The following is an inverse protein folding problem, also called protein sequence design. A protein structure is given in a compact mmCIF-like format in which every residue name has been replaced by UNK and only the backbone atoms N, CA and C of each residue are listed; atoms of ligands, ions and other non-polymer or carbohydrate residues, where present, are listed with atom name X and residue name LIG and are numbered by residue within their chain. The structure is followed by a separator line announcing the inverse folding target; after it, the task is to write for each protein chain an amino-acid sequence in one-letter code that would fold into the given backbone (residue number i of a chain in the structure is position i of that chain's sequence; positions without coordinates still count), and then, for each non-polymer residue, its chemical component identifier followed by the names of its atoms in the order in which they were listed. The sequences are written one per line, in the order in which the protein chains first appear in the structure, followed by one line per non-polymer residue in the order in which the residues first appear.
data_IF_294897098355
#
_entry.id   IF_294897098355
#
_cell.length_a   1.000
_cell.length_b   1.000
_cell.length_c   1.000
_cell.angle_alpha   90.00
_cell.angle_beta   90.00
_cell.angle_gamma   90.00
#
_symmetry.space_group_name_H-M   'P 1'
#
loop_
_entity.id
_entity.type
_entity.pdbx_description
1 polymer ?
#
# COMPACT_ATOMS: atom_id res chain seq x y z
N UNK A 1 14.46 -38.66 8.23
CA UNK A 1 15.26 -39.12 6.94
C UNK A 1 16.54 -39.36 7.08
N UNK A 2 17.11 -40.26 7.51
CA UNK A 2 18.29 -40.39 7.33
C UNK A 2 18.31 -41.41 5.86
N UNK A 3 19.31 -40.44 4.87
CA UNK A 3 19.42 -41.22 3.55
C UNK A 3 18.83 -40.49 2.75
N UNK A 4 18.01 -39.53 2.82
CA UNK A 4 17.06 -38.27 1.87
C UNK A 4 18.05 -37.22 0.82
N UNK A 5 18.09 -37.60 -0.60
CA UNK A 5 19.06 -36.85 -1.42
C UNK A 5 18.24 -35.92 -2.27
N UNK A 6 18.24 -34.75 -2.74
CA UNK A 6 17.72 -34.11 -3.75
C UNK A 6 19.07 -33.99 -4.64
N UNK A 7 18.83 -34.26 -5.77
CA UNK A 7 19.81 -33.90 -6.90
C UNK A 7 18.82 -33.46 -8.26
N UNK A 8 19.24 -32.18 -8.10
CA UNK A 8 18.67 -31.32 -9.34
C UNK A 8 20.13 -31.08 -10.29
N UNK A 9 19.59 -31.18 -11.63
CA UNK A 9 20.27 -31.77 -12.96
C UNK A 9 19.90 -30.63 -14.17
N UNK A 10 20.73 -29.52 -14.47
CA UNK A 10 20.03 -29.11 -15.81
C UNK A 10 21.49 -27.97 -16.19
N UNK A 11 21.17 -26.57 -16.99
CA UNK A 11 21.81 -25.73 -17.27
C UNK A 11 21.46 -24.10 -16.52
N UNK A 12 22.70 -23.78 -16.72
CA UNK A 12 23.33 -22.11 -16.15
C UNK A 12 22.92 -21.03 -17.61
N UNK A 13 22.32 -21.03 -18.31
CA UNK A 13 22.98 -20.64 -19.57
C UNK A 13 23.43 -21.72 -20.47
N UNK A 14 24.53 -21.74 -21.01
CA UNK A 14 25.31 -22.78 -21.86
C UNK A 14 25.94 -23.86 -20.79
N UNK A 15 26.43 -23.53 -19.45
CA UNK A 15 27.21 -24.67 -18.58
C UNK A 15 26.22 -25.73 -17.62
N UNK A 16 26.54 -26.91 -17.95
CA UNK A 16 25.52 -27.74 -17.18
C UNK A 16 25.88 -27.60 -15.46
N UNK A 17 24.87 -27.44 -14.97
CA UNK A 17 24.94 -27.59 -13.43
C UNK A 17 24.45 -28.59 -12.92
N UNK A 18 24.89 -28.87 -11.57
CA UNK A 18 24.31 -30.04 -10.60
C UNK A 18 24.40 -29.25 -9.13
N UNK A 19 23.41 -29.52 -9.05
CA UNK A 19 22.91 -29.42 -7.65
C UNK A 19 22.63 -29.93 -6.91
N UNK A 20 22.75 -30.62 -5.54
CA UNK A 20 22.77 -31.68 -4.27
C UNK A 20 21.88 -30.71 -3.65
N UNK A 21 21.17 -31.06 -2.97
CA UNK A 21 20.38 -30.89 -1.70
C UNK A 21 20.12 -32.52 -0.85
N UNK A 22 20.76 -32.17 0.56
CA UNK A 22 21.07 -33.34 1.77
C UNK A 22 19.61 -33.10 2.26
N UNK A 23 19.84 -34.17 3.10
CA UNK A 23 18.44 -34.47 4.57
C UNK A 23 18.77 -33.30 4.84
N UNK A 24 19.62 -32.64 5.59
CA UNK A 24 20.10 -31.64 6.65
C UNK A 24 19.91 -30.19 6.05
N UNK A 25 19.85 -30.17 4.71
CA UNK A 25 19.10 -29.01 4.28
C UNK A 25 17.54 -28.63 4.44
N UNK A 26 17.16 -29.68 4.23
CA UNK A 26 15.46 -29.50 3.90
C UNK A 26 15.04 -29.31 5.54
N UNK A 27 14.25 -28.15 5.34
CA UNK A 27 12.86 -27.52 6.50
C UNK A 27 12.18 -28.73 6.78
N UNK A 28 12.29 -29.56 7.96
CA UNK A 28 10.67 -30.20 8.00
C UNK A 28 9.57 -29.62 8.89
N UNK A 29 8.37 -30.06 8.22
CA UNK A 29 7.19 -29.49 9.69
C UNK A 29 6.68 -30.94 9.19
N UNK A 30 6.20 -31.62 10.24
CA UNK A 30 5.24 -32.64 10.13
C UNK A 30 5.87 -33.05 9.18
N UNK A 31 5.00 -34.06 7.86
CA UNK A 31 4.94 -34.85 7.23
C UNK A 31 5.89 -34.21 5.97
N UNK A 32 5.79 -32.65 5.88
CA UNK A 32 6.10 -32.03 4.84
C UNK A 32 7.79 -31.55 4.65
N UNK A 33 8.53 -32.04 3.82
CA UNK A 33 10.07 -31.32 3.64
C UNK A 33 9.90 -30.16 2.76
N UNK A 34 10.68 -29.12 3.15
CA UNK A 34 10.96 -27.79 2.02
C UNK A 34 11.95 -27.66 1.94
N UNK A 35 13.16 -27.51 0.82
CA UNK A 35 14.25 -26.84 0.55
C UNK A 35 14.46 -26.21 -0.89
N UNK A 36 15.20 -24.86 -0.63
CA UNK A 36 14.88 -23.97 -1.93
C UNK A 36 16.56 -24.58 -2.65
N UNK A 37 16.73 -24.19 -3.61
CA UNK A 37 18.55 -24.42 -4.03
C UNK A 37 18.96 -23.21 -4.31
N UNK A 38 20.26 -23.31 -3.96
CA UNK A 38 21.08 -21.98 -4.15
C UNK A 38 21.55 -21.60 -5.58
N UNK A 39 21.57 -23.00 -6.42
CA UNK A 39 21.94 -22.67 -7.91
C UNK A 39 21.10 -21.92 -8.71
N UNK A 40 21.13 -21.28 -9.45
CA UNK A 40 20.44 -20.70 -10.74
C UNK A 40 20.24 -21.58 -11.56
N UNK A 41 18.72 -22.11 -12.15
CA UNK A 41 18.84 -22.63 -13.48
C UNK A 41 17.84 -22.13 -14.71
N UNK A 42 18.93 -21.89 -15.99
CA UNK A 42 18.29 -21.32 -17.27
C UNK A 42 17.11 -22.66 -17.71
N UNK A 43 17.34 -24.17 -17.50
CA UNK A 43 16.56 -25.14 -17.89
C UNK A 43 17.07 -26.16 -16.72
N UNK A 44 15.73 -26.86 -16.54
CA UNK A 44 15.97 -28.05 -15.57
C UNK A 44 15.78 -29.46 -16.19
N UNK A 45 16.75 -30.38 -16.34
CA UNK A 45 16.84 -31.46 -17.05
C UNK A 45 15.71 -32.58 -16.29
N UNK A 46 16.64 -33.07 -15.27
CA UNK A 46 15.75 -33.97 -14.16
C UNK A 46 15.89 -33.14 -12.84
N UNK A 47 14.82 -34.17 -11.88
CA UNK A 47 14.95 -33.92 -10.17
C UNK A 47 15.28 -35.31 -9.96
N UNK A 48 16.34 -36.22 -9.10
CA UNK A 48 16.36 -37.42 -8.66
C UNK A 48 15.97 -37.13 -6.85
N UNK A 49 15.22 -37.67 -6.66
CA UNK A 49 14.71 -37.88 -5.32
C UNK A 49 15.26 -39.49 -4.53
N UNK A 50 16.12 -39.79 -3.77
CA UNK A 50 16.44 -40.74 -2.97
C UNK A 50 16.56 -40.75 -1.67
N UNK A 51 15.86 -42.07 -0.85
CA UNK A 51 15.47 -42.12 0.13
C UNK A 51 14.37 -41.57 0.77
N UNK A 52 12.86 -41.01 -0.28
CA UNK A 52 11.20 -41.14 -0.07
C UNK A 52 11.11 -42.18 -0.31
N UNK A 53 9.60 -42.46 -0.03
CA UNK A 53 8.96 -43.52 -0.28
C UNK A 53 8.24 -43.38 -2.04
N UNK A 54 8.07 -43.95 -2.51
CA UNK A 54 7.63 -43.86 -3.62
C UNK A 54 6.68 -43.27 -4.42
N UNK A 55 5.85 -43.32 -3.59
CA UNK A 55 4.34 -42.34 -3.55
C UNK A 55 4.47 -40.64 -2.49
N UNK A 56 5.42 -40.37 -1.80
CA UNK A 56 5.15 -39.59 -1.53
C UNK A 56 5.51 -38.42 -2.80
N UNK A 57 4.13 -37.31 -3.41
CA UNK A 57 4.49 -36.62 -4.19
C UNK A 57 5.35 -35.33 -3.50
N UNK A 58 6.58 -35.16 -4.83
CA UNK A 58 7.49 -34.29 -5.25
C UNK A 58 6.68 -32.73 -6.09
N UNK A 59 6.45 -31.90 -5.88
CA UNK A 59 6.75 -30.90 -5.96
C UNK A 59 7.85 -29.38 -6.35
N UNK A 60 7.95 -28.88 -7.71
CA UNK A 60 8.70 -28.19 -8.13
C UNK A 60 8.24 -27.02 -8.27
N UNK A 61 8.45 -26.19 -7.08
CA UNK A 61 8.12 -24.99 -7.56
C UNK A 61 9.54 -23.63 -7.98
N UNK A 62 8.97 -23.00 -9.26
CA UNK A 62 9.34 -22.05 -9.55
C UNK A 62 9.25 -21.15 -9.89
N UNK A 63 9.81 -19.53 -9.30
CA UNK A 63 8.93 -18.10 -9.88
C UNK A 63 9.15 -18.05 -10.78
N UNK A 64 8.00 -17.75 -11.56
CA UNK A 64 8.00 -16.82 -12.57
C UNK A 64 7.79 -15.66 -12.60
N UNK A 65 8.88 -15.06 -13.59
CA UNK A 65 9.43 -13.52 -13.48
C UNK A 65 8.76 -13.27 -15.15
N UNK A 66 7.99 -13.99 -15.81
CA UNK A 66 7.64 -13.71 -16.84
C UNK A 66 6.16 -13.02 -16.96
N UNK A 67 5.40 -12.94 -16.03
CA UNK A 67 3.90 -12.31 -15.70
C UNK A 67 4.19 -10.72 -15.03
N UNK A 68 2.87 -10.14 -15.59
CA UNK A 68 3.18 -8.93 -14.68
C UNK A 68 2.20 -9.19 -13.05
N UNK A 69 2.80 -8.58 -11.97
CA UNK A 69 2.13 -8.64 -10.94
C UNK A 69 2.11 -6.93 -10.49
N UNK A 70 1.18 -6.77 -9.07
CA UNK A 70 1.00 -5.59 -8.52
C UNK A 70 2.05 -4.48 -8.67
N UNK A 71 3.11 -5.36 -7.80
CA UNK A 71 4.46 -4.80 -7.57
C UNK A 71 5.24 -3.96 -8.65
N UNK A 72 5.13 -4.22 -9.86
CA UNK A 72 5.67 -3.73 -10.92
C UNK A 72 5.58 -2.33 -10.72
N UNK A 73 4.54 -2.12 -10.19
CA UNK A 73 3.78 -0.60 -10.22
C UNK A 73 4.31 0.64 -9.13
N UNK A 74 5.05 -0.04 -8.01
CA UNK A 74 5.50 0.58 -6.77
C UNK A 74 6.57 1.88 -7.54
N UNK A 75 7.17 1.66 -8.82
CA UNK A 75 7.94 3.01 -8.98
C UNK A 75 7.06 4.30 -9.09
N UNK A 76 5.62 4.15 -9.17
CA UNK A 76 4.85 5.32 -9.14
C UNK A 76 4.67 5.71 -7.66
N UNK A 77 4.97 4.72 -6.29
CA UNK A 77 5.14 5.08 -5.32
C UNK A 77 6.41 5.51 -4.80
N UNK A 78 7.32 5.17 -5.19
CA UNK A 78 8.80 5.03 -5.30
C UNK A 78 9.29 6.72 -5.70
N UNK A 79 8.48 7.46 -6.56
CA UNK A 79 8.88 8.31 -7.25
C UNK A 79 9.84 8.45 -8.29
N UNK A 80 10.26 7.12 -8.97
CA UNK A 80 11.29 6.54 -9.38
C UNK A 80 11.10 6.86 -11.03
N UNK A 81 10.01 6.49 -11.12
CA UNK A 81 9.22 7.17 -12.92
C UNK A 81 9.12 8.32 -13.17
N UNK A 82 9.65 8.26 -14.44
CA UNK A 82 9.71 9.83 -15.11
C UNK A 82 8.09 9.91 -15.36
N UNK A 83 7.83 11.15 -15.60
CA UNK A 83 6.01 11.67 -16.09
C UNK A 83 5.28 10.80 -16.90
N UNK A 84 6.58 10.42 -18.20
CA UNK A 84 5.87 9.95 -19.30
C UNK A 84 6.19 8.43 -18.76
N UNK A 85 6.45 7.67 -18.27
CA UNK A 85 6.94 6.79 -17.55
C UNK A 85 5.56 6.41 -16.26
N UNK A 86 5.02 7.31 -15.81
CA UNK A 86 4.31 6.97 -14.70
C UNK A 86 2.83 7.27 -15.73
N UNK A 87 2.76 8.04 -16.49
CA UNK A 87 1.38 7.70 -17.37
C UNK A 87 1.19 6.77 -18.41
N UNK A 88 2.46 6.41 -18.73
CA UNK A 88 2.27 4.82 -19.40
C UNK A 88 1.92 3.53 -18.26
N UNK A 89 2.43 3.73 -17.02
CA UNK A 89 2.08 3.05 -16.12
C UNK A 89 0.64 2.44 -15.75
N UNK A 90 0.57 4.23 -15.58
CA UNK A 90 -1.34 4.76 -15.57
C UNK A 90 -2.42 3.96 -16.24
N UNK A 91 -1.90 4.33 -17.37
CA UNK A 91 -2.98 4.71 -18.74
C UNK A 91 -2.94 3.21 -19.01
N UNK A 92 -2.05 2.16 -18.91
CA UNK A 92 -1.98 0.46 -19.45
C UNK A 92 -2.54 -0.27 -18.15
N UNK A 93 -2.24 0.10 -17.47
CA UNK A 93 -2.69 -1.40 -15.78
C UNK A 93 -3.64 -0.69 -15.16
N UNK A 94 -3.50 0.23 -14.54
CA UNK A 94 -5.01 1.26 -13.54
C UNK A 94 -6.15 1.37 -14.24
N UNK A 95 -6.19 1.61 -14.99
CA UNK A 95 -7.65 2.12 -16.20
C UNK A 95 -8.50 0.41 -16.43
N UNK A 96 -8.09 -0.04 -16.62
CA UNK A 96 -9.07 -1.61 -17.53
C UNK A 96 -9.44 -2.10 -16.25
N UNK A 97 -11.00 -2.22 -16.52
CA UNK A 97 -11.42 -3.33 -15.36
C UNK A 97 -11.69 -4.80 -15.35
N UNK A 98 -10.69 -5.15 -16.60
CA UNK A 98 -10.43 -6.44 -16.76
C UNK A 98 -8.80 -6.98 -16.26
N UNK A 99 -8.22 -5.85 -16.05
CA UNK A 99 -6.99 -5.84 -15.70
C UNK A 99 -6.92 -5.97 -13.94
N UNK A 100 -5.94 -4.86 -13.74
CA UNK A 100 -5.76 -4.49 -11.89
C UNK A 100 -7.07 -3.81 -11.59
N UNK A 101 -7.81 -2.65 -12.15
CA UNK A 101 -8.97 -2.17 -12.02
C UNK A 101 -10.15 -3.00 -11.52
N UNK A 102 -10.29 -3.92 -10.71
CA UNK A 102 -11.18 -5.23 -10.86
C UNK A 102 -11.97 -4.22 -9.44
N UNK A 103 -13.42 -4.96 -9.35
CA UNK A 103 -14.35 -4.53 -8.60
C UNK A 103 -14.30 -3.73 -7.17
N UNK A 104 -13.28 -4.60 -6.53
CA UNK A 104 -13.11 -4.02 -5.32
C UNK A 104 -11.55 -3.74 -4.75
N UNK A 105 -10.59 -3.59 -5.97
CA UNK A 105 -9.63 -2.48 -6.06
C UNK A 105 -8.42 -3.32 -6.70
N UNK A 106 -7.42 -3.25 -6.45
CA UNK A 106 -6.42 -4.43 -7.10
C UNK A 106 -5.53 -5.04 -6.82
N UNK A 107 -5.99 -6.47 -7.41
CA UNK A 107 -5.02 -7.73 -7.08
C UNK A 107 -3.61 -7.85 -7.26
N UNK A 108 -3.13 -8.82 -6.80
CA UNK A 108 -1.57 -9.07 -7.09
C UNK A 108 -1.27 -9.40 -8.67
N UNK A 109 -1.89 -10.15 -9.32
CA UNK A 109 -1.64 -10.18 -10.33
C UNK A 109 -3.07 -9.91 -11.57
N UNK A 110 -2.90 -9.09 -12.74
CA UNK A 110 -3.96 -8.75 -13.58
C UNK A 110 -5.08 -9.77 -13.64
N UNK A 111 -6.77 -9.19 -13.85
CA UNK A 111 -7.81 -10.32 -13.95
C UNK A 111 -7.99 -11.02 -15.54
N UNK A 112 -6.62 -10.12 -16.35
CA UNK A 112 -6.47 -11.19 -17.74
C UNK A 112 -5.76 -11.83 -17.76
N UNK A 113 -5.07 -12.20 -16.47
CA UNK A 113 -3.52 -13.59 -16.74
C UNK A 113 -4.45 -14.78 -16.43
N UNK A 114 -4.11 -15.59 -16.88
CA UNK A 114 -4.29 -17.41 -17.04
C UNK A 114 -4.71 -18.05 -15.57
N UNK A 115 -3.88 -17.36 -14.39
CA UNK A 115 -3.55 -17.77 -13.09
C UNK A 115 -4.49 -16.89 -12.54
N UNK A 116 -4.98 -16.13 -12.34
CA UNK A 116 -5.87 -14.95 -11.57
C UNK A 116 -6.75 -16.13 -10.86
N UNK A 117 -6.59 -15.94 -9.92
CA UNK A 117 -7.64 -16.60 -8.59
C UNK A 117 -8.27 -15.64 -7.63
N UNK A 118 -8.96 -15.03 -7.29
CA UNK A 118 -9.31 -14.08 -6.48
C UNK A 118 -9.46 -14.44 -5.16
N UNK A 119 -9.91 -16.07 -4.93
CA UNK A 119 -10.01 -16.19 -3.84
C UNK A 119 -8.30 -16.77 -3.70
N UNK A 120 -7.54 -16.72 -4.13
CA UNK A 120 -6.01 -17.53 -3.99
C UNK A 120 -5.82 -19.17 -3.94
N UNK A 121 -7.23 -19.71 -4.31
CA UNK A 121 -6.94 -21.24 -4.50
C UNK A 121 -6.55 -21.63 -5.81
N UNK A 122 -5.28 -22.34 -5.33
CA UNK A 122 -4.61 -22.77 -6.77
C UNK A 122 -4.30 -21.49 -7.87
N UNK A 123 -4.10 -20.66 -7.57
CA UNK A 123 -3.38 -19.49 -8.42
C UNK A 123 -3.53 -18.18 -7.72
N UNK A 124 -3.20 -16.88 -7.53
CA UNK A 124 -2.90 -15.55 -7.25
C UNK A 124 -3.68 -14.43 -8.04
N UNK A 125 -4.35 -13.35 -6.92
CA UNK A 125 -5.35 -12.98 -7.42
C UNK A 125 -6.06 -11.63 -6.09
N UNK A 126 -5.87 -12.07 -4.92
CA UNK A 126 -6.01 -11.55 -3.61
C UNK A 126 -5.55 -10.36 -3.61
N UNK A 127 -6.19 -9.23 -2.84
CA UNK A 127 -6.43 -7.96 -2.58
C UNK A 127 -5.61 -7.89 -1.59
N UNK A 128 -4.27 -7.11 -1.31
CA UNK A 128 -3.93 -6.54 -0.39
C UNK A 128 -3.83 -5.33 -0.10
N UNK A 129 -4.36 -4.93 1.07
CA UNK A 129 -4.49 -2.99 1.01
C UNK A 129 -2.95 -2.56 1.22
N UNK A 130 -2.19 -3.16 1.93
CA UNK A 130 -0.68 -2.45 1.79
C UNK A 130 -0.23 -1.94 0.57
N UNK A 131 -0.37 -2.95 -0.27
CA UNK A 131 0.47 -2.80 -1.72
C UNK A 131 -0.71 -1.79 -2.43
N UNK A 132 -1.96 -1.85 -2.60
CA UNK A 132 -3.15 -1.08 -2.87
C UNK A 132 -2.67 0.05 -2.62
N UNK A 133 -2.46 0.73 -0.96
CA UNK A 133 -2.33 1.92 -0.44
C UNK A 133 -1.05 2.55 -1.25
N UNK A 134 0.26 1.84 -1.37
CA UNK A 134 1.36 2.38 -2.23
C UNK A 134 0.93 2.92 -3.57
N UNK A 135 -0.08 2.32 -3.85
CA UNK A 135 -0.12 2.64 -5.46
C UNK A 135 -1.50 3.76 -5.34
N UNK A 136 -1.92 4.16 -4.81
CA UNK A 136 -2.97 4.97 -4.51
C UNK A 136 -2.45 6.24 -4.08
N UNK A 137 -1.44 6.38 -3.20
CA UNK A 137 -0.06 7.23 -3.12
C UNK A 137 0.51 7.70 -4.28
N UNK A 138 0.85 6.47 -5.22
CA UNK A 138 1.94 7.15 -6.20
C UNK A 138 0.93 7.59 -7.75
N UNK A 139 -0.44 7.07 -7.35
CA UNK A 139 -0.96 7.80 -8.08
C UNK A 139 -1.77 9.36 -7.83
N UNK A 140 -1.62 9.89 -6.34
CA UNK A 140 -1.69 11.02 -5.88
C UNK A 140 -0.36 11.93 -6.51
N UNK A 141 0.88 11.03 -6.30
CA UNK A 141 2.35 11.61 -6.73
C UNK A 141 2.05 12.15 -8.27
N UNK A 142 1.46 11.40 -9.03
CA UNK A 142 1.70 11.51 -10.24
C UNK A 142 0.44 12.84 -10.98
N UNK A 143 -0.49 12.99 -9.97
CA UNK A 143 -1.55 14.03 -10.37
C UNK A 143 -2.75 13.25 -10.94
N UNK A 144 -2.57 11.87 -10.64
CA UNK A 144 -3.82 10.86 -10.63
C UNK A 144 -4.76 11.05 -9.64
N UNK A 145 -5.04 11.92 -8.98
CA UNK A 145 -5.80 12.39 -7.64
C UNK A 145 -7.18 11.83 -7.89
N UNK A 146 -7.84 12.50 -8.88
CA UNK A 146 -9.69 11.39 -9.38
C UNK A 146 -9.31 9.89 -9.38
N UNK A 147 -8.43 9.27 -9.95
CA UNK A 147 -8.19 7.90 -10.03
C UNK A 147 -7.98 7.24 -8.87
N UNK A 148 -7.03 8.02 -7.89
CA UNK A 148 -7.03 7.40 -6.76
C UNK A 148 -8.09 7.38 -6.17
N UNK A 149 -8.86 8.32 -5.96
CA UNK A 149 -10.00 8.29 -5.34
C UNK A 149 -11.37 7.19 -5.81
N UNK A 150 -11.12 6.90 -7.22
CA UNK A 150 -12.12 6.44 -7.58
C UNK A 150 -11.69 4.51 -6.85
N UNK A 151 -10.05 4.44 -7.48
CA UNK A 151 -9.82 2.92 -6.58
C UNK A 151 -10.24 2.66 -5.35
N UNK A 152 -9.84 4.13 -4.46
CA UNK A 152 -10.26 3.81 -3.54
C UNK A 152 -11.41 3.59 -2.81
N UNK A 153 -12.61 4.46 -3.28
CA UNK A 153 -13.97 3.67 -3.00
C UNK A 153 -14.22 2.51 -3.60
N UNK A 154 -13.70 2.10 -4.17
CA UNK A 154 -13.69 0.23 -4.86
C UNK A 154 -12.93 -0.65 -3.82
N UNK A 155 -12.47 -0.24 -3.44
CA UNK A 155 -11.47 -0.65 -2.14
C UNK A 155 -12.12 -0.70 -0.93
N UNK A 156 -13.14 0.85 -0.68
CA UNK A 156 -13.95 0.57 0.81
C UNK A 156 -14.87 -0.07 0.09
N UNK A 157 -15.88 0.20 -0.38
CA UNK A 157 -16.95 -0.46 -1.02
C UNK A 157 -16.61 -2.31 -0.28
N UNK A 158 -15.59 -2.98 -1.08
CA UNK A 158 -15.44 -4.59 -0.67
C UNK A 158 -15.11 -4.96 0.42
N UNK A 159 -14.87 -3.92 1.36
CA UNK A 159 -13.88 -3.86 2.70
C UNK A 159 -15.05 -3.66 3.78
N UNK A 160 -15.97 -2.33 3.38
CA UNK A 160 -16.85 -2.33 4.58
C UNK A 160 -17.76 -3.19 4.06
N UNK A 161 -18.42 -3.80 2.90
CA UNK A 161 -19.00 -5.28 2.98
C UNK A 161 -18.68 -6.51 3.58
N UNK A 162 -17.10 -6.94 3.43
CA UNK A 162 -16.78 -7.97 3.93
C UNK A 162 -16.92 -7.41 5.64
N UNK A 163 -16.71 -6.48 5.99
CA UNK A 163 -16.45 -6.21 7.72
C UNK A 163 -17.79 -6.61 8.08
N UNK A 164 -19.02 -5.93 7.38
CA UNK A 164 -20.25 -5.95 7.76
C UNK A 164 -20.89 -7.55 7.60
N UNK A 165 -20.80 -8.34 6.55
CA UNK A 165 -21.14 -9.54 6.86
C UNK A 165 -20.17 -10.51 7.64
N UNK A 166 -18.72 -10.53 7.79
CA UNK A 166 -17.98 -10.85 8.30
C UNK A 166 -17.46 -10.90 9.77
N UNK A 167 -17.95 -9.44 10.22
CA UNK A 167 -17.80 -9.04 11.45
C UNK A 167 -16.18 -8.72 11.57
N UNK A 168 -14.96 -9.11 10.46
CA UNK A 168 -13.75 -8.67 11.20
C UNK A 168 -12.93 -8.30 9.95
N UNK A 169 -11.52 -7.96 10.05
CA UNK A 169 -10.98 -7.69 9.31
C UNK A 169 -9.97 -8.50 8.42
N UNK A 170 -9.24 -8.80 7.77
CA UNK A 170 -8.78 -10.00 7.00
C UNK A 170 -7.24 -9.59 6.44
N UNK A 171 -6.11 -10.40 6.52
CA UNK A 171 -5.03 -10.71 6.00
C UNK A 171 -4.90 -10.26 4.31
N UNK A 172 -6.17 -10.74 3.91
CA UNK A 172 -6.30 -10.09 2.35
C UNK A 172 -7.84 -10.12 1.92
N UNK A 173 -8.39 -9.47 0.74
CA UNK A 173 -9.68 -9.88 0.36
C UNK A 173 -9.79 -10.36 -0.78
N UNK A 174 -10.66 -10.42 -1.25
CA UNK A 174 -10.89 -10.81 -2.61
C UNK A 174 -11.82 -9.90 -3.60
N UNK A 175 -10.82 -9.74 -4.85
CA UNK A 175 -11.08 -8.28 -5.31
C UNK A 175 -12.04 -8.38 -6.35
N UNK A 176 -13.13 -9.25 -6.91
CA UNK A 176 -14.36 -9.41 -7.24
C UNK A 176 -15.66 -9.92 -6.79
N UNK A 177 -16.01 -10.34 -5.09
CA UNK A 177 -16.76 -10.24 -4.73
C UNK A 177 -16.44 -10.06 -2.75
N UNK A 178 -17.06 -9.75 -1.98
CA UNK A 178 -16.86 -9.46 -0.82
C UNK A 178 -16.17 -10.15 0.43
N UNK A 179 -15.19 -10.94 0.08
CA UNK A 179 -15.23 -11.49 1.02
C UNK A 179 -13.25 -11.92 1.73
N UNK A 180 -13.47 -11.75 2.82
CA UNK A 180 -12.11 -12.36 3.41
C UNK A 180 -11.09 -13.14 3.01
N UNK A 181 -10.13 -13.22 2.77
CA UNK A 181 -8.98 -14.26 2.83
C UNK A 181 -7.54 -14.07 4.17
N UNK A 182 -7.38 -15.48 4.26
CA UNK A 182 -6.35 -15.31 5.05
C UNK A 182 -6.79 -15.31 6.60
N UNK A 183 -5.97 -14.67 7.56
CA UNK A 183 -6.33 -14.44 8.71
C UNK A 183 -7.50 -13.57 9.22
N UNK A 184 -8.21 -14.03 10.32
CA UNK A 184 -8.87 -13.04 10.85
C UNK A 184 -8.42 -11.98 11.79
N UNK A 185 -8.85 -10.99 12.35
CA UNK A 185 -8.77 -9.99 12.72
C UNK A 185 -6.80 -9.61 12.29
N UNK A 186 -6.56 -9.38 11.33
CA UNK A 186 -5.08 -8.82 10.99
C UNK A 186 -5.25 -7.24 10.77
N UNK A 187 -4.44 -6.47 11.08
CA UNK A 187 -4.05 -5.18 10.89
C UNK A 187 -3.59 -4.81 9.73
N UNK A 188 -3.11 -5.54 8.84
CA UNK A 188 -2.81 -5.23 7.08
C UNK A 188 -4.31 -5.17 6.60
N UNK A 189 -5.29 -6.08 6.98
CA UNK A 189 -6.67 -5.66 6.32
C UNK A 189 -7.60 -4.22 6.82
N UNK A 190 -6.64 -3.62 7.33
CA UNK A 190 -7.74 -2.56 8.03
C UNK A 190 -7.48 -1.33 6.89
N UNK A 191 -8.42 -0.62 6.70
CA UNK A 191 -8.36 0.28 5.58
C UNK A 191 -7.28 1.13 5.97
N UNK A 192 -6.71 1.90 4.35
CA UNK A 192 -5.75 2.67 3.94
C UNK A 192 -5.67 4.22 4.33
N UNK A 193 -6.10 4.38 5.63
CA UNK A 193 -6.22 5.67 5.89
C UNK A 193 -4.92 6.52 5.77
N UNK A 194 -3.72 6.24 5.37
CA UNK A 194 -2.76 6.92 4.84
C UNK A 194 -2.92 7.88 3.64
N UNK A 195 -2.94 6.68 2.44
CA UNK A 195 -4.01 6.98 1.03
C UNK A 195 -5.30 7.49 1.05
N UNK A 196 -6.13 7.48 2.10
CA UNK A 196 -7.23 8.48 2.40
C UNK A 196 -6.99 9.82 2.55
N UNK A 197 -5.97 10.21 3.43
CA UNK A 197 -5.24 11.27 4.11
C UNK A 197 -4.47 12.18 2.49
N UNK A 198 -3.80 11.60 1.85
CA UNK A 198 -2.83 11.88 0.54
C UNK A 198 -4.16 12.16 -0.86
N UNK A 199 -4.88 11.43 -0.87
CA UNK A 199 -6.04 11.77 -1.58
C UNK A 199 -7.14 12.98 -1.03
N UNK A 200 -7.14 13.04 -0.20
CA UNK A 200 -7.39 14.54 0.63
C UNK A 200 -6.66 15.85 0.88
N UNK A 201 -5.39 15.18 0.37
CA UNK A 201 -4.53 15.94 0.37
C UNK A 201 -4.34 17.14 1.54
N UNK A 202 -4.02 15.97 3.01
CA UNK A 202 -3.97 16.43 4.22
C UNK A 202 -2.75 15.50 4.98
N UNK A 203 -1.95 16.57 5.09
CA UNK A 203 -0.66 16.04 6.23
C UNK A 203 -1.21 16.71 7.57
N UNK A 204 -1.48 15.89 8.48
CA UNK A 204 -2.02 16.55 10.17
C UNK A 204 -0.15 16.13 10.51
N UNK A 205 -0.10 17.37 11.10
CA UNK A 205 1.26 17.50 11.45
C UNK A 205 1.52 17.50 13.22
N UNK A 206 0.38 18.33 13.81
CA UNK A 206 -0.15 18.85 14.95
C UNK A 206 -1.35 19.07 14.74
N UNK A 207 -2.17 18.78 16.05
CA UNK A 207 -3.77 19.57 16.33
C UNK A 207 -3.66 20.98 16.17
N UNK A 208 -2.49 21.62 16.07
CA UNK A 208 -2.58 23.17 16.12
C UNK A 208 -1.77 23.32 14.20
N UNK A 209 -1.39 22.15 13.57
CA UNK A 209 -0.83 22.40 12.38
C UNK A 209 -0.89 21.37 11.07
N UNK A 210 -1.65 21.86 10.31
CA UNK A 210 -2.04 20.82 9.02
C UNK A 210 -1.64 21.81 8.04
N UNK A 211 -1.55 20.77 6.82
CA UNK A 211 -1.28 21.15 5.49
C UNK A 211 -2.21 20.47 4.62
N UNK A 212 -2.79 21.49 3.87
CA UNK A 212 -3.83 21.53 2.67
C UNK A 212 -2.88 21.81 1.45
N UNK A 213 -3.34 20.59 0.49
CA UNK A 213 -3.05 20.58 -0.91
C UNK A 213 -4.03 20.00 -1.59
N UNK A 214 -3.98 20.43 -3.13
CA UNK A 214 -4.70 20.02 -4.08
C UNK A 214 -6.60 19.73 -3.84
N UNK A 215 -7.41 19.66 -4.85
CA UNK A 215 -8.50 19.44 -4.79
C UNK A 215 -8.89 18.10 -4.44
N UNK A 216 -10.51 18.72 -3.62
CA UNK A 216 -10.69 17.44 -3.26
C UNK A 216 -11.80 16.28 -4.08
N UNK A 217 -11.17 15.01 -4.14
CA UNK A 217 -11.63 14.22 -5.46
C UNK A 217 -13.07 13.79 -5.04
N UNK A 218 -13.73 13.63 -4.12
CA UNK A 218 -14.72 12.53 -3.81
C UNK A 218 -16.18 13.72 -3.40
N UNK A 219 -17.15 13.19 -4.61
CA UNK A 219 -18.74 13.82 -4.60
C UNK A 219 -19.53 14.28 -3.26
N UNK A 220 -18.77 13.85 -2.49
CA UNK A 220 -19.74 14.35 -1.24
C UNK A 220 -18.71 15.07 0.43
N UNK A 221 -18.60 15.65 1.07
CA UNK A 221 -17.90 16.13 1.95
C UNK A 221 -17.48 15.48 2.37
N UNK A 222 -15.86 15.45 3.13
CA UNK A 222 -15.23 14.58 4.10
C UNK A 222 -14.78 15.08 4.89
N UNK A 223 -14.94 15.04 6.04
CA UNK A 223 -14.36 14.96 7.46
C UNK A 223 -13.13 14.15 8.49
N UNK A 224 -12.14 14.60 8.51
CA UNK A 224 -11.36 14.11 9.64
C UNK A 224 -11.22 14.69 11.05
N UNK A 225 -11.08 13.86 11.91
CA UNK A 225 -10.85 14.11 13.41
C UNK A 225 -10.10 13.60 13.45
N UNK A 226 -9.18 14.61 14.78
CA UNK A 226 -7.92 13.70 15.37
C UNK A 226 -7.00 14.71 16.20
N UNK A 227 -7.46 14.56 17.51
CA UNK A 227 -6.63 14.91 18.67
C UNK A 227 -7.40 16.53 18.84
N UNK A 228 -8.61 16.82 18.63
CA UNK A 228 -9.27 17.76 18.62
C UNK A 228 -9.46 18.91 17.31
N UNK A 229 -8.34 18.59 16.57
CA UNK A 229 -8.46 19.31 15.24
C UNK A 229 -9.74 18.57 14.62
N UNK A 230 -10.51 19.13 13.52
CA UNK A 230 -11.15 18.59 12.53
C UNK A 230 -10.95 19.25 11.18
N UNK A 231 -10.90 18.59 10.32
CA UNK A 231 -10.97 19.52 8.75
C UNK A 231 -11.93 18.51 8.25
N UNK A 232 -12.75 19.73 7.45
CA UNK A 232 -13.69 19.30 6.64
C UNK A 232 -13.29 19.79 5.44
N UNK A 233 -13.32 18.85 4.38
CA UNK A 233 -13.22 19.30 3.14
C UNK A 233 -14.53 19.19 2.10
N UNK A 234 -14.89 20.39 1.21
CA UNK A 234 -15.81 20.28 0.21
C UNK A 234 -15.12 20.44 -0.98
N UNK A 235 -16.13 20.80 -2.15
CA UNK A 235 -15.25 20.62 -3.63
C UNK A 235 -14.66 22.07 -3.55
N UNK A 236 -15.38 23.57 -3.01
CA UNK A 236 -15.05 24.63 -2.93
C UNK A 236 -14.24 25.01 -1.61
N UNK A 237 -14.60 24.50 -0.46
CA UNK A 237 -14.09 25.20 0.68
C UNK A 237 -13.91 24.22 2.08
N UNK A 238 -12.21 24.01 2.67
CA UNK A 238 -12.16 23.58 3.65
C UNK A 238 -11.94 24.46 4.07
N UNK A 239 -13.14 23.61 5.57
CA UNK A 239 -13.07 24.35 7.37
C UNK A 239 -12.40 23.07 8.36
N UNK A 240 -11.52 23.92 8.90
CA UNK A 240 -10.70 23.33 10.07
C UNK A 240 -11.25 24.28 11.33
N UNK A 241 -11.14 23.36 12.60
CA UNK A 241 -11.66 23.59 13.73
C UNK A 241 -10.56 22.95 14.17
N UNK A 242 -9.60 23.89 14.94
CA UNK A 242 -8.81 23.70 16.31
C UNK A 242 -9.51 23.03 17.38
N UNK A 243 -8.33 22.84 18.60
CA UNK A 243 -8.87 22.44 19.35
C UNK A 243 -9.50 23.39 20.77
N UNK A 244 -9.27 23.97 20.38
CA UNK A 244 -9.50 25.47 21.17
C UNK A 244 -11.09 25.73 20.76
N UNK A 245 -11.65 25.47 19.58
CA UNK A 245 -13.03 26.28 18.67
C UNK A 245 -12.91 26.82 17.87
N UNK A 246 -11.28 27.40 17.69
CA UNK A 246 -11.37 28.20 16.81
C UNK A 246 -11.33 27.56 15.33
N UNK A 247 -12.12 28.88 14.11
CA UNK A 247 -12.57 28.40 12.72
C UNK A 247 -11.85 28.36 11.58
N UNK A 248 -11.28 28.21 11.08
CA UNK A 248 -10.51 28.86 9.70
C UNK A 248 -11.42 28.19 8.52
N UNK A 249 -11.96 29.13 7.62
CA UNK A 249 -12.66 28.94 6.25
C UNK A 249 -11.36 29.26 4.89
N UNK A 250 -11.07 28.32 4.45
CA UNK A 250 -9.92 28.53 3.09
C UNK A 250 -10.76 27.96 2.01
N UNK A 251 -10.57 28.29 0.84
CA UNK A 251 -10.44 28.15 -0.39
C UNK A 251 -9.47 27.69 -1.04
N UNK A 252 -9.89 27.56 -2.51
CA UNK A 252 -8.79 27.13 -3.65
C UNK A 252 -7.82 25.87 -2.87
N UNK A 253 -7.16 25.20 -3.89
CA UNK A 253 -6.21 24.10 -4.32
C UNK A 253 -4.73 23.88 -3.90
N UNK A 254 -3.89 25.06 -3.85
CA UNK A 254 -2.81 25.71 -3.21
C UNK A 254 -2.36 25.03 -2.04
N UNK A 255 -1.08 24.52 -2.57
CA UNK A 255 -0.72 23.78 -1.08
C UNK A 255 -0.13 25.00 -0.25
N UNK A 256 -0.60 24.98 1.03
CA UNK A 256 -0.10 25.70 2.31
C UNK A 256 -0.33 25.30 3.82
N UNK A 257 0.34 25.48 4.69
CA UNK A 257 0.24 25.13 5.76
C UNK A 257 -0.82 26.09 6.72
N UNK A 258 -1.54 25.52 7.75
CA UNK A 258 -2.50 26.27 8.26
C UNK A 258 -1.62 25.62 9.70
N UNK A 259 -2.02 27.00 9.83
CA UNK A 259 -1.24 26.73 11.71
C UNK A 259 -1.89 27.74 12.63
N UNK A 260 -2.34 27.70 13.72
CA UNK A 260 -3.01 28.33 14.94
C UNK A 260 -1.92 28.81 15.48
N UNK A 261 -1.23 29.74 15.92
CA UNK A 261 -0.13 30.15 17.28
C UNK A 261 -0.80 30.20 18.53
N UNK A 262 -0.17 29.54 18.69
CA UNK A 262 -0.62 29.19 20.80
C UNK A 262 0.21 30.67 21.09
N UNK A 263 -0.96 31.67 22.16
CA UNK A 263 -0.63 32.55 22.56
C UNK A 263 0.43 32.67 23.73
N UNK A 264 0.80 31.12 24.64
CA UNK A 264 1.49 30.93 25.40
C UNK A 264 2.77 30.56 25.36
N UNK A 265 3.14 30.71 24.21
CA UNK A 265 4.55 30.02 23.60
C UNK A 265 5.39 31.09 22.85
N UNK A 266 4.80 32.52 23.21
CA UNK A 266 5.73 33.72 22.45
C UNK A 266 6.04 34.29 23.46
N UNK A 267 7.53 35.00 23.38
CA UNK A 267 8.27 35.34 24.54
C UNK A 267 7.03 36.88 24.60
N UNK A 268 7.19 37.17 25.84
CA UNK A 268 6.42 38.74 25.67
C UNK A 268 6.91 40.06 25.30
N UNK A 269 6.49 40.59 24.71
CA UNK A 269 7.20 41.77 23.57
C UNK A 269 7.96 42.22 24.84
N UNK A 270 9.49 42.69 24.65
CA UNK A 270 10.60 43.26 25.54
C UNK A 270 9.82 45.03 25.94
N UNK A 271 10.12 45.26 27.35
CA UNK A 271 9.09 46.12 28.05
C UNK A 271 9.81 47.40 27.67
N UNK A 272 8.64 48.19 26.41
CA UNK A 272 8.69 49.56 26.15
C UNK A 272 8.88 50.89 27.22
N UNK A 273 10.25 50.64 27.09
CA UNK A 273 11.18 51.70 27.75
C UNK A 273 10.01 53.03 28.16
N UNK A 274 9.37 53.46 28.82
CA UNK A 274 8.34 54.41 28.97
C UNK A 274 9.40 55.19 29.80
N UNK A 275 9.65 56.53 29.44
CA UNK A 275 10.43 57.48 30.46
C UNK A 275 10.97 57.86 31.13
N UNK A 276 12.41 57.89 31.39
CA UNK A 276 12.93 58.35 32.20
C UNK A 276 13.14 60.73 31.71
N UNK A 277 12.35 61.59 32.32
CA UNK A 277 12.47 62.59 32.15
C UNK A 277 13.52 63.29 33.14
N UNK A 278 14.26 64.23 32.14
CA UNK A 278 14.62 65.19 32.87
C UNK A 278 15.53 65.78 34.21
N UNK A 279 16.67 66.18 34.10
CA UNK A 279 17.18 67.36 35.33
C UNK A 279 18.50 66.65 35.89
N UNK A 280 19.56 66.96 35.93
CA UNK A 280 19.94 68.27 35.81
C UNK A 280 21.30 68.31 36.41
N UNK A 281 21.82 69.55 35.61
CA UNK A 281 23.47 69.61 35.71
C UNK A 281 24.15 69.96 36.95
N UNK A 282 25.51 69.70 37.41
CA UNK A 282 26.41 71.16 37.34
C UNK A 282 27.46 70.54 35.42
#
# INVERSE_FOLDING_TARGET
ARGLRLTARGRSGDRPVIERIAAAEVRWFDQHGTATGERTFTHLETIECEGIEPQTPVEVLAADYSRSELTHLLPLWAGVADARQAQILVDRWLTDPNRYARRYGLPVIPGDDPAYRPDRRGGSGGLWLPWNALILSGLVRYGHRPLAAHLFQRIMDGLLECVRQEKAFFEAYNADVPQGLGERHDVAGAAPMEALLEILGLQLATPRRVRLEGHHPFDRPMSVSWRGLTVRRETAVTRITFPDGEQIELDGDEARWVEQLDPSTDPPPPPTSAGAAAGTRP
#
